data_IF_074798350045
#
_entry.id   IF_074798350045
#
_cell.length_a   1.000
_cell.length_b   1.000
_cell.length_c   1.000
_cell.angle_alpha   90.00
_cell.angle_beta   90.00
_cell.angle_gamma   90.00
#
_symmetry.space_group_name_H-M   'P 1'
#
loop_
_entity.id
_entity.type
_entity.pdbx_description
1 polymer ?
#
# COMPACT_ATOMS: atom_id res chain seq x y z
N UNK A 1 9.37 -7.79 -0.51
CA UNK A 1 9.08 -6.95 0.97
C UNK A 1 11.08 -6.37 1.26
N UNK A 2 10.80 -4.97 1.54
CA UNK A 2 12.32 -4.57 2.55
C UNK A 2 12.81 -5.07 3.67
N UNK A 3 13.86 -6.08 3.86
CA UNK A 3 13.90 -6.90 5.41
C UNK A 3 13.71 -5.32 6.25
N UNK A 4 14.05 -4.40 5.76
CA UNK A 4 15.00 -3.31 6.99
C UNK A 4 13.70 -2.02 6.85
N UNK A 5 11.95 -2.16 6.11
CA UNK A 5 11.03 -1.39 6.18
C UNK A 5 11.59 -0.36 7.43
N UNK A 6 11.09 -0.81 8.40
CA UNK A 6 10.61 -0.71 10.01
C UNK A 6 12.08 0.18 10.11
N UNK A 7 13.13 -0.71 10.30
CA UNK A 7 14.68 -0.08 10.66
C UNK A 7 14.64 1.37 9.99
N UNK A 8 14.40 1.71 8.80
CA UNK A 8 14.23 3.02 7.70
C UNK A 8 13.91 4.21 8.69
N UNK A 9 13.50 3.75 9.32
CA UNK A 9 12.72 5.29 10.28
C UNK A 9 13.78 5.35 11.64
N UNK A 10 14.70 4.74 12.28
CA UNK A 10 15.32 5.24 12.98
C UNK A 10 16.48 6.22 12.48
N UNK A 11 16.18 7.26 13.64
CA UNK A 11 16.40 8.61 13.51
C UNK A 11 16.50 9.57 12.72
N UNK A 12 15.26 9.00 11.87
CA UNK A 12 14.30 10.22 11.29
C UNK A 12 13.97 11.25 11.67
N UNK A 13 13.89 12.64 11.40
CA UNK A 13 12.94 13.57 12.27
C UNK A 13 11.96 14.08 11.22
N UNK A 14 10.95 14.81 12.16
CA UNK A 14 9.98 15.14 11.49
C UNK A 14 8.98 14.46 10.73
N UNK A 15 8.77 13.24 10.79
CA UNK A 15 7.43 11.67 11.19
C UNK A 15 6.37 12.31 11.82
N UNK A 16 5.22 12.22 10.64
CA UNK A 16 3.95 12.85 11.13
C UNK A 16 3.37 11.88 12.11
N UNK A 17 2.83 12.71 13.36
CA UNK A 17 2.82 11.89 15.04
C UNK A 17 2.18 10.37 14.47
N UNK A 18 1.40 10.15 13.86
CA UNK A 18 0.43 9.14 13.47
C UNK A 18 1.56 8.26 13.14
N UNK A 19 2.38 7.99 12.17
CA UNK A 19 3.53 7.30 11.23
C UNK A 19 4.56 7.17 12.45
N UNK A 20 4.91 7.99 13.52
CA UNK A 20 5.82 7.55 14.68
C UNK A 20 5.68 6.60 15.72
N UNK A 21 3.80 6.85 15.88
CA UNK A 21 3.05 5.88 16.61
C UNK A 21 2.84 4.25 16.19
N UNK A 22 2.98 4.29 14.86
CA UNK A 22 3.09 2.70 14.11
C UNK A 22 4.04 2.38 14.32
N UNK A 23 5.58 3.02 14.19
CA UNK A 23 6.65 2.50 14.21
C UNK A 23 7.10 2.07 15.26
N UNK A 24 6.45 2.87 16.60
CA UNK A 24 6.90 2.63 17.72
C UNK A 24 5.91 1.13 18.27
N UNK A 25 5.02 0.99 17.60
CA UNK A 25 4.28 -0.47 17.78
C UNK A 25 5.28 -1.61 16.53
N UNK A 26 5.56 -1.31 15.40
CA UNK A 26 6.23 -2.29 14.78
C UNK A 26 7.43 -2.74 15.42
N UNK A 27 8.62 -2.16 16.13
CA UNK A 27 9.43 -2.24 16.46
C UNK A 27 9.68 -3.33 17.37
N UNK A 28 8.87 -2.78 18.62
CA UNK A 28 8.64 -4.22 19.65
C UNK A 28 8.06 -5.06 18.95
N UNK A 29 7.05 -5.26 18.40
CA UNK A 29 6.81 -6.61 17.40
C UNK A 29 7.51 -7.61 16.80
N UNK A 30 8.92 -6.76 16.70
CA UNK A 30 9.95 -7.55 15.28
C UNK A 30 9.59 -7.72 13.81
N UNK A 31 8.55 -6.36 13.87
CA UNK A 31 7.63 -6.72 12.49
C UNK A 31 8.78 -5.58 11.64
N UNK A 32 9.58 -6.05 10.43
CA UNK A 32 10.17 -5.62 9.71
C UNK A 32 9.88 -4.95 8.20
N UNK A 33 8.70 -5.47 7.99
CA UNK A 33 8.20 -5.17 6.66
C UNK A 33 7.27 -4.03 6.58
N UNK A 34 7.59 -3.19 7.50
CA UNK A 34 6.86 -1.94 7.62
C UNK A 34 7.05 -0.96 5.64
N UNK A 35 6.39 -0.12 5.36
CA UNK A 35 6.82 -0.10 4.48
C UNK A 35 7.35 1.83 4.43
N UNK A 36 9.21 1.77 3.34
CA UNK A 36 9.90 2.33 3.55
C UNK A 36 9.75 3.87 3.71
N UNK A 37 10.24 5.22 4.47
CA UNK A 37 9.24 5.90 4.31
C UNK A 37 9.82 7.21 2.72
N UNK A 38 10.17 6.60 2.05
CA UNK A 38 10.15 7.13 0.36
C UNK A 38 8.53 6.96 0.19
N UNK A 39 8.42 5.73 0.21
CA UNK A 39 6.95 4.69 -0.17
C UNK A 39 6.11 5.82 0.56
N UNK A 40 6.27 5.96 2.05
CA UNK A 40 4.92 6.59 2.91
C UNK A 40 4.89 7.77 2.31
N UNK A 41 5.96 8.69 2.19
CA UNK A 41 5.76 9.87 1.27
C UNK A 41 5.16 9.98 0.13
N UNK A 42 5.37 8.77 -0.64
CA UNK A 42 4.30 8.73 -1.88
C UNK A 42 2.70 8.70 -1.81
N UNK A 43 2.61 7.96 -0.54
CA UNK A 43 1.30 7.54 -0.28
C UNK A 43 0.81 8.75 0.50
N UNK A 44 1.23 9.81 1.29
CA UNK A 44 0.93 10.72 2.32
C UNK A 44 0.50 11.86 1.01
N UNK A 45 0.96 12.07 0.26
CA UNK A 45 1.33 12.95 -1.55
C UNK A 45 -0.31 12.64 -1.63
N UNK A 46 -0.66 10.86 -2.24
CA UNK A 46 -1.42 10.45 -3.38
C UNK A 46 -2.76 10.48 -2.17
N UNK A 47 -2.85 10.39 -1.00
CA UNK A 47 -3.93 10.18 -0.21
C UNK A 47 -4.85 11.68 -0.59
N UNK A 48 -4.22 12.61 -0.26
CA UNK A 48 -4.79 14.28 -0.40
C UNK A 48 -5.85 14.30 -1.26
N UNK A 49 -5.96 13.73 -2.47
CA UNK A 49 -6.38 13.59 -3.90
C UNK A 49 -7.98 12.96 -3.32
N UNK A 50 -7.68 11.97 -2.52
CA UNK A 50 -9.09 10.47 -2.30
C UNK A 50 -10.00 10.80 -1.23
N UNK A 51 -10.98 10.25 -1.83
CA UNK A 51 -12.15 10.74 -1.03
C UNK A 51 -12.22 9.08 -0.40
N UNK A 52 -11.93 8.17 -0.97
CA UNK A 52 -12.03 6.25 -0.54
C UNK A 52 -10.57 5.91 -0.44
N UNK A 53 -10.01 5.50 0.36
CA UNK A 53 -8.79 4.53 0.28
C UNK A 53 -8.87 3.53 0.58
N UNK A 54 -8.17 2.48 -0.18
CA UNK A 54 -8.20 1.03 0.20
C UNK A 54 -6.64 0.60 0.52
N UNK A 55 -6.38 -0.51 1.40
CA UNK A 55 -5.36 -0.69 1.87
C UNK A 55 -5.13 -2.47 2.01
N UNK A 56 -4.52 -3.07 1.20
CA UNK A 56 -3.86 -4.63 1.78
C UNK A 56 -2.88 -4.49 2.04
N UNK A 57 -2.73 -5.60 3.05
CA UNK A 57 -1.20 -5.66 4.09
C UNK A 57 -1.73 -4.55 4.90
N UNK A 58 -2.23 -4.46 5.92
CA UNK A 58 -1.93 -3.38 6.98
C UNK A 58 -0.48 -3.35 7.99
N UNK A 59 -0.34 -4.34 8.02
CA UNK A 59 1.04 -4.87 9.19
C UNK A 59 0.26 -4.06 10.43
N UNK A 60 1.47 -3.34 10.31
CA UNK A 60 1.17 -2.82 12.23
C UNK A 60 1.00 -1.10 11.94
N UNK A 61 0.57 -1.11 10.68
CA UNK A 61 -0.28 0.16 10.57
C UNK A 61 0.18 1.58 10.15
N UNK A 62 1.94 1.13 9.40
CA UNK A 62 2.88 2.37 8.97
C UNK A 62 2.22 2.54 7.56
N UNK A 63 2.14 2.08 6.72
CA UNK A 63 1.58 3.09 5.24
C UNK A 63 -0.07 3.16 5.79
N UNK A 64 -0.96 2.80 6.24
CA UNK A 64 -2.43 2.96 6.68
C UNK A 64 -1.79 4.72 7.51
N UNK A 65 -0.72 4.95 8.35
CA UNK A 65 -0.65 5.85 9.20
C UNK A 65 -0.23 7.25 8.53
N UNK A 66 0.38 6.76 7.23
CA UNK A 66 0.89 7.86 6.15
C UNK A 66 -0.16 8.00 5.08
N UNK A 67 -1.03 6.93 4.76
CA UNK A 67 -2.84 7.49 4.26
C UNK A 67 -3.33 8.23 4.85
N UNK A 68 -3.30 8.15 6.42
CA UNK A 68 -4.20 9.03 7.48
C UNK A 68 -3.84 10.13 7.63
N UNK A 69 -2.88 10.11 7.70
CA UNK A 69 -1.57 11.87 7.89
C UNK A 69 -1.79 12.70 6.92
N UNK A 70 -1.79 11.87 5.27
CA UNK A 70 -2.05 12.62 4.12
C UNK A 70 -3.57 13.31 3.91
N UNK A 71 -4.31 12.09 4.47
CA UNK A 71 -5.99 12.48 4.06
C UNK A 71 -6.47 14.09 4.50
N UNK A 72 -7.37 13.73 3.27
CA UNK A 72 -8.41 15.14 3.94
C UNK A 72 -9.59 14.88 4.98
N UNK A 73 -10.07 15.83 5.54
CA UNK A 73 -11.31 15.93 6.66
C UNK A 73 -11.89 15.09 6.08
N UNK A 74 -12.86 14.23 6.58
CA UNK A 74 -13.69 13.29 5.72
C UNK A 74 -13.36 11.97 4.64
N UNK A 75 -12.31 12.01 4.71
CA UNK A 75 -11.83 10.50 4.04
C UNK A 75 -11.86 9.42 4.60
N UNK A 76 -12.25 8.60 3.97
CA UNK A 76 -12.63 6.99 4.45
C UNK A 76 -11.82 6.32 3.77
N UNK A 77 -11.27 5.88 4.99
CA UNK A 77 -9.83 4.10 4.91
C UNK A 77 -10.12 3.19 5.31
N UNK A 78 -10.34 2.10 4.48
CA UNK A 78 -10.05 0.66 4.79
C UNK A 78 -9.00 0.05 4.48
N UNK A 79 -8.55 -0.71 5.67
CA UNK A 79 -7.15 -1.70 5.33
C UNK A 79 -7.93 -3.24 5.51
N UNK A 80 -6.91 -3.84 5.26
CA UNK A 80 -6.99 -5.67 5.70
C UNK A 80 -5.54 -6.40 5.86
N UNK A 81 -5.89 -6.69 6.65
CA UNK A 81 -4.98 -7.48 7.26
C UNK A 81 -5.05 -8.93 7.65
N UNK A 82 -4.07 -9.56 7.19
CA UNK A 82 -4.14 -11.31 7.22
C UNK A 82 -3.92 -11.51 8.73
N UNK A 83 -3.08 -11.34 9.47
CA UNK A 83 -2.65 -11.43 10.69
C UNK A 83 -3.11 -10.83 11.79
N UNK A 84 -3.84 -11.78 12.97
CA UNK A 84 -5.14 -11.78 13.63
C UNK A 84 -4.87 -10.26 14.52
N UNK A 85 -3.37 -10.81 15.35
CA UNK A 85 -2.65 -9.63 16.01
C UNK A 85 -2.23 -8.50 15.60
N UNK A 86 -2.08 -8.70 14.21
CA UNK A 86 -1.41 -7.09 13.77
C UNK A 86 -2.79 -6.23 13.34
N UNK A 87 -3.75 -6.79 12.68
CA UNK A 87 -4.64 -6.54 12.59
C UNK A 87 -5.41 -5.61 14.08
N UNK A 88 -5.77 -6.48 15.05
CA UNK A 88 -5.73 -6.17 16.37
C UNK A 88 -4.78 -4.78 16.54
N UNK A 89 -3.87 -5.00 16.99
CA UNK A 89 -2.70 -4.06 17.25
C UNK A 89 -3.16 -2.34 16.06
N UNK A 90 -3.50 -3.03 14.86
CA UNK A 90 -2.89 -1.37 14.22
C UNK A 90 -4.75 -0.60 14.36
N UNK A 91 -5.85 -1.41 14.53
CA UNK A 91 -7.33 -1.22 14.61
C UNK A 91 -7.35 -0.45 15.89
N UNK A 92 -6.37 -1.03 17.21
CA UNK A 92 -6.36 -0.31 18.44
C UNK A 92 -5.62 1.43 18.19
N UNK A 93 -4.31 1.58 17.27
CA UNK A 93 -4.01 2.94 16.91
C UNK A 93 -4.76 3.58 15.70
N UNK A 94 -5.53 2.89 15.38
CA UNK A 94 -6.46 3.58 14.73
C UNK A 94 -8.05 4.24 15.56
N UNK A 95 -8.29 3.77 16.58
CA UNK A 95 -9.56 3.81 17.32
C UNK A 95 -9.85 5.29 17.49
N UNK A 96 -9.09 5.99 17.89
CA UNK A 96 -9.34 7.63 18.00
C UNK A 96 -9.90 8.21 16.47
N UNK A 97 -9.95 7.41 15.31
CA UNK A 97 -10.08 7.75 14.09
C UNK A 97 -11.35 7.24 12.87
N UNK A 98 -12.53 7.26 13.71
CA UNK A 98 -13.75 6.69 13.24
C UNK A 98 -13.71 6.94 11.53
N UNK A 99 -12.90 7.47 10.63
CA UNK A 99 -12.85 7.21 9.11
C UNK A 99 -12.03 5.96 9.28
N UNK A 100 -11.48 5.74 9.56
CA UNK A 100 -10.36 4.54 9.64
C UNK A 100 -10.87 3.22 10.40
N UNK A 101 -11.22 2.03 9.18
CA UNK A 101 -11.48 1.14 9.62
C UNK A 101 -10.31 -0.17 8.94
N UNK A 102 -9.91 -0.71 10.14
CA UNK A 102 -9.26 -2.12 10.00
C UNK A 102 -9.54 -3.56 9.91
N UNK A 103 -9.84 -4.38 9.10
CA UNK A 103 -10.43 -5.80 9.18
C UNK A 103 -9.50 -6.73 9.08
N UNK A 104 -9.47 -7.42 10.22
CA UNK A 104 -8.54 -8.66 10.29
C UNK A 104 -9.33 -10.04 9.00
N UNK A 105 -8.40 -10.51 8.24
CA UNK A 105 -9.11 -11.17 6.94
C UNK A 105 -8.32 -11.26 6.05
N UNK A 106 -8.73 -12.26 5.09
CA UNK A 106 -8.15 -11.98 3.49
C UNK A 106 -8.18 -10.62 2.61
N UNK A 107 -6.90 -10.44 2.21
CA UNK A 107 -6.91 -9.28 1.45
C UNK A 107 -8.35 -8.77 0.49
N UNK A 108 -9.10 -9.98 0.03
CA UNK A 108 -10.55 -10.05 -0.58
C UNK A 108 -10.93 -9.23 -0.32
N UNK A 109 -11.43 -9.69 1.54
CA UNK A 109 -12.26 -8.79 2.09
C UNK A 109 -12.33 -6.96 1.49
N UNK A 110 -11.61 -6.40 1.11
CA UNK A 110 -11.42 -5.00 0.36
C UNK A 110 -12.59 -4.98 -0.71
N UNK A 111 -12.66 -5.75 -1.50
CA UNK A 111 -13.70 -5.77 -2.34
C UNK A 111 -15.20 -5.23 -1.81
N UNK A 112 -15.58 -5.12 -0.63
CA UNK A 112 -16.64 -5.12 0.04
C UNK A 112 -17.05 -3.67 0.02
N UNK A 113 -15.48 -2.98 0.29
CA UNK A 113 -15.39 -1.28 0.07
C UNK A 113 -15.19 -0.63 -0.77
N UNK A 114 -15.08 -1.29 -2.11
CA UNK A 114 -14.90 -0.66 -3.31
C UNK A 114 -16.04 -0.08 -3.76
N UNK A 115 -16.45 0.86 -4.85
CA UNK A 115 -14.50 1.15 -5.45
C UNK A 115 -14.18 2.19 -4.80
N UNK A 116 -12.51 2.20 -5.26
CA UNK A 116 -11.55 2.86 -4.31
C UNK A 116 -11.09 4.62 -5.39
N UNK A 117 -10.66 5.52 -4.63
CA UNK A 117 -9.69 6.88 -5.13
C UNK A 117 -8.59 6.65 -5.20
N UNK A 118 -8.19 5.75 -4.39
CA UNK A 118 -6.75 5.38 -4.03
C UNK A 118 -7.03 4.22 -3.21
N UNK A 119 -5.85 3.42 -3.85
CA UNK A 119 -5.85 1.77 -3.20
C UNK A 119 -4.43 1.00 -3.57
N UNK A 120 -4.08 0.63 -2.48
CA UNK A 120 -2.36 0.45 -2.20
C UNK A 120 -2.52 -1.15 -1.88
N UNK A 121 -2.22 -2.06 -2.53
CA UNK A 121 -1.71 -3.25 -2.36
C UNK A 121 -0.15 -3.75 -1.86
N UNK A 122 0.13 -3.72 -0.91
CA UNK A 122 1.55 -4.41 -0.12
C UNK A 122 1.22 -5.79 0.70
N UNK A 123 0.04 -6.06 0.69
CA UNK A 123 -0.33 -7.57 1.45
C UNK A 123 -0.92 -8.28 0.58
N UNK A 124 -0.44 -9.19 -0.59
CA UNK A 124 -1.46 -9.59 -1.25
C UNK A 124 -2.23 -9.13 -2.49
N UNK A 125 -3.07 -9.53 -3.18
CA UNK A 125 -3.75 -9.25 -4.69
C UNK A 125 -2.59 -8.28 -5.48
N UNK A 126 -1.36 -8.65 -5.71
CA UNK A 126 -0.41 -7.96 -6.75
C UNK A 126 -0.18 -8.80 -7.56
N UNK A 127 -0.81 -10.56 -7.38
CA UNK A 127 -0.17 -11.67 -7.86
C UNK A 127 1.17 -12.23 -8.08
N UNK A 128 2.20 -11.85 -7.08
CA UNK A 128 3.37 -12.28 -6.96
C UNK A 128 3.28 -13.71 -6.27
N UNK A 129 2.43 -14.26 -5.13
CA UNK A 129 2.18 -15.45 -4.39
C UNK A 129 0.75 -15.76 -4.13
N UNK A 130 0.12 -15.22 -4.18
CA UNK A 130 -1.41 -15.34 -3.21
C UNK A 130 -2.18 -15.53 -4.23
N UNK A 131 -2.05 -16.27 -5.62
CA UNK A 131 -3.34 -16.61 -6.90
C UNK A 131 -3.42 -15.04 -8.08
N UNK A 132 -4.07 -14.98 -8.51
CA UNK A 132 -4.29 -14.10 -9.44
C UNK A 132 -4.48 -12.57 -9.42
N UNK A 133 -3.61 -11.46 -9.83
CA UNK A 133 -4.06 -10.18 -9.22
C UNK A 133 -5.44 -9.70 -8.97
N UNK A 134 -5.46 -8.94 -7.94
CA UNK A 134 -6.85 -8.48 -7.87
C UNK A 134 -7.23 -7.51 -9.17
N UNK A 135 -8.82 -7.43 -9.68
CA UNK A 135 -9.30 -7.13 -10.95
C UNK A 135 -9.08 -5.21 -10.37
N UNK A 136 -8.32 -4.50 -11.06
CA UNK A 136 -8.69 -3.13 -11.09
C UNK A 136 -10.16 -2.80 -11.42
N UNK A 137 -10.78 -3.44 -12.51
CA UNK A 137 -12.52 -2.89 -12.53
C UNK A 137 -13.05 -2.59 -11.32
N UNK A 138 -13.33 -4.10 -11.24
CA UNK A 138 -13.78 -4.15 -9.63
C UNK A 138 -13.58 -3.47 -8.25
N UNK A 139 -12.19 -2.76 -8.71
CA UNK A 139 -11.58 -2.26 -6.83
C UNK A 139 -11.97 -0.60 -7.30
N UNK A 140 -11.22 -0.17 -8.60
CA UNK A 140 -10.62 1.67 -8.50
C UNK A 140 -11.95 2.10 -9.60
N UNK A 141 -12.88 3.73 -9.16
CA UNK A 141 -13.07 4.00 -9.49
C UNK A 141 -12.67 4.17 -11.34
N UNK A 142 -12.93 5.07 -12.58
CA UNK A 142 -12.84 5.40 -13.26
C UNK A 142 -12.02 6.74 -12.89
N UNK A 143 -10.79 6.77 -12.84
CA UNK A 143 -9.67 8.03 -12.64
C UNK A 143 -8.78 7.58 -11.47
N UNK A 144 -9.47 6.34 -10.59
CA UNK A 144 -8.72 5.80 -9.20
C UNK A 144 -7.57 5.11 -9.63
N UNK A 145 -6.44 5.74 -8.90
CA UNK A 145 -5.60 4.85 -8.38
C UNK A 145 -4.85 3.86 -7.85
N UNK A 146 -4.14 2.72 -8.29
CA UNK A 146 -3.68 1.93 -7.78
C UNK A 146 -2.00 1.87 -7.41
N UNK A 147 -1.68 1.38 -6.48
CA UNK A 147 -0.05 1.75 -6.05
C UNK A 147 0.05 0.36 -5.23
N UNK A 148 1.23 -0.36 -6.28
CA UNK A 148 1.72 -1.85 -5.46
C UNK A 148 3.38 -1.67 -5.20
N UNK A 149 3.49 -1.30 -3.93
CA UNK A 149 4.55 -1.35 -3.06
C UNK A 149 5.17 -2.83 -3.21
N UNK A 150 6.63 -2.29 -2.61
CA UNK A 150 8.01 -3.08 -2.85
C UNK A 150 8.49 -4.18 -4.11
N UNK A 151 9.02 -3.10 -4.71
CA UNK A 151 9.30 -3.61 -6.36
C UNK A 151 10.89 -2.62 -6.18
N UNK A 152 11.33 -4.22 -6.74
CA UNK A 152 13.36 -4.06 -6.86
C UNK A 152 13.71 -2.92 -8.36
N UNK A 153 13.39 -1.57 -8.26
CA UNK A 153 13.52 -0.89 -9.70
C UNK A 153 14.15 -1.95 -10.89
N UNK A 154 13.55 -1.58 -11.98
CA UNK A 154 13.74 -2.25 -13.41
C UNK A 154 15.09 -1.78 -13.65
N UNK A 155 16.15 -2.47 -14.24
CA UNK A 155 16.90 -2.75 -15.14
C UNK A 155 17.17 -2.16 -16.42
N UNK A 156 16.05 -3.15 -16.93
CA UNK A 156 15.65 -3.59 -18.53
C UNK A 156 14.60 -3.82 -18.30
N UNK A 157 14.22 -3.29 -19.74
CA UNK A 157 12.72 -4.05 -20.07
C UNK A 157 12.63 -5.19 -21.00
N UNK A 158 11.66 -6.25 -20.49
CA UNK A 158 10.65 -6.07 -19.54
C UNK A 158 11.40 -6.38 -18.25
N UNK A 159 10.41 -5.82 -16.91
CA UNK A 159 11.18 -6.07 -16.10
C UNK A 159 10.96 -7.78 -15.65
N UNK A 160 11.97 -7.82 -14.86
CA UNK A 160 12.83 -9.44 -14.44
C UNK A 160 12.83 -9.62 -12.81
N UNK A 161 12.38 -10.70 -12.40
CA UNK A 161 12.42 -11.46 -11.13
C UNK A 161 12.89 -12.64 -11.39
N UNK A 162 14.37 -12.87 -10.42
CA UNK A 162 15.37 -13.77 -10.29
C UNK A 162 15.23 -14.41 -12.04
N UNK A 163 15.43 -13.68 -12.92
CA UNK A 163 15.98 -14.04 -14.13
C UNK A 163 15.37 -14.31 -15.46
N UNK A 164 13.48 -14.03 -14.59
CA UNK A 164 12.32 -14.28 -15.37
C UNK A 164 11.78 -13.26 -15.63
N UNK A 165 10.88 -13.04 -16.50
CA UNK A 165 9.95 -12.14 -16.58
C UNK A 165 9.41 -11.83 -15.32
N UNK A 166 9.01 -10.97 -14.84
CA UNK A 166 8.18 -10.30 -13.40
C UNK A 166 7.15 -10.20 -14.34
N UNK A 167 6.24 -11.23 -14.72
CA UNK A 167 4.58 -11.37 -14.95
C UNK A 167 3.76 -11.04 -13.84
N UNK A 168 3.57 -10.66 -12.42
CA UNK A 168 3.19 -10.10 -11.82
C UNK A 168 3.25 -8.91 -12.15
N UNK A 169 4.28 -8.31 -12.39
CA UNK A 169 4.34 -6.73 -12.36
C UNK A 169 4.04 -6.13 -13.83
N UNK A 170 4.22 -7.44 -15.13
CA UNK A 170 3.72 -7.11 -16.28
C UNK A 170 2.43 -6.85 -16.02
N UNK A 171 1.54 -8.00 -15.65
CA UNK A 171 0.20 -7.49 -15.65
C UNK A 171 -0.54 -6.32 -15.21
N UNK A 172 0.22 -5.60 -14.35
CA UNK A 172 -0.23 -4.19 -14.19
C UNK A 172 0.30 -3.01 -14.84
N UNK A 173 1.67 -3.43 -15.33
CA UNK A 173 2.18 -2.51 -16.76
C UNK A 173 1.23 -2.73 -17.43
N UNK A 174 0.54 -3.56 -18.44
CA UNK A 174 0.01 -3.58 -19.89
C UNK A 174 -1.22 -3.79 -19.92
N UNK A 175 -1.68 -3.89 -18.01
CA UNK A 175 -3.84 -4.06 -18.19
C UNK A 175 -4.38 -2.86 -19.05
N UNK A 176 -5.05 -3.14 -19.51
CA UNK A 176 -5.70 -2.60 -20.85
C UNK A 176 -6.39 -1.36 -20.12
N UNK A 177 -6.74 -1.41 -19.29
CA UNK A 177 -7.78 -0.33 -18.65
C UNK A 177 -6.96 0.48 -17.69
N UNK A 178 -5.81 0.26 -17.63
CA UNK A 178 -4.51 0.82 -16.72
C UNK A 178 -3.80 1.72 -17.56
N UNK A 179 -3.59 3.26 -17.06
CA UNK A 179 -2.40 4.03 -17.60
C UNK A 179 -1.59 3.87 -16.62
N UNK A 180 -0.21 2.89 -16.34
CA UNK A 180 0.57 2.37 -15.50
C UNK A 180 2.12 2.75 -16.28
N UNK A 181 2.67 2.61 -14.82
CA UNK A 181 4.63 3.35 -14.60
C UNK A 181 4.95 3.02 -13.35
N UNK A 182 6.20 2.31 -13.58
CA UNK A 182 7.49 2.34 -12.32
C UNK A 182 7.87 3.63 -11.87
N UNK A 183 8.03 3.94 -10.60
CA UNK A 183 8.53 5.41 -9.95
C UNK A 183 9.82 4.27 -9.05
N UNK A 184 10.51 5.27 -9.08
CA UNK A 184 12.21 4.34 -8.74
C UNK A 184 11.98 5.74 -7.44
N UNK A 185 12.00 5.39 -6.21
CA UNK A 185 11.63 5.72 -5.27
C UNK A 185 13.14 6.16 -4.21
N UNK A 186 14.17 5.01 -4.13
CA UNK A 186 15.04 4.83 -4.44
C UNK A 186 16.26 4.55 -5.04
N UNK A 187 17.57 3.91 -4.59
CA UNK A 187 18.61 3.38 -5.79
C UNK A 187 17.51 1.59 -5.47
N UNK A 188 17.37 1.47 -4.83
CA UNK A 188 16.98 -0.32 -4.57
C UNK A 188 15.17 -0.43 -4.42
N UNK A 189 14.42 1.05 -4.07
CA UNK A 189 12.98 0.65 -3.75
C UNK A 189 12.27 1.50 -5.39
N UNK A 190 11.11 0.96 -5.46
CA UNK A 190 10.18 1.36 -6.71
C UNK A 190 9.36 1.01 -6.36
N UNK A 191 7.68 1.59 -6.52
CA UNK A 191 6.66 1.48 -6.44
C UNK A 191 6.10 1.33 -7.98
N UNK A 192 4.85 0.76 -8.51
CA UNK A 192 4.11 0.71 -9.65
C UNK A 192 3.22 1.79 -9.09
N UNK A 193 2.52 2.85 -10.14
CA UNK A 193 1.39 3.55 -9.83
C UNK A 193 0.55 3.18 -10.88
N UNK A 194 -0.34 3.20 -11.12
CA UNK A 194 -1.34 2.88 -11.92
C UNK A 194 -3.02 3.62 -11.76
N UNK A 195 -3.26 4.34 -12.96
CA UNK A 195 -4.51 5.04 -12.83
C UNK A 195 -5.61 4.33 -13.95
N UNK A 196 -7.30 4.18 -13.56
CA UNK A 196 -8.02 3.62 -13.95
C UNK A 196 -8.30 4.03 -15.26
N UNK A 197 -8.07 3.87 -16.06
CA UNK A 197 -8.46 4.86 -17.49
C UNK A 197 -10.44 5.14 -17.36
N UNK A 198 -10.54 6.33 -18.00
CA UNK A 198 -11.95 6.74 -18.40
C UNK A 198 -12.53 5.76 -19.48
N UNK A 199 -13.85 5.21 -19.49
CA UNK A 199 -14.72 4.31 -20.41
C UNK A 199 -15.17 5.75 -21.43
#
# INVERSE_FOLDING_TARGET
MSPQGTAAYDGLPDLPPLVERAVRIAQPEGFTNSCRPEHGRLLFALAAGAQMIGETGTGCGVGLAWLASGARPGTRLVSVELDAERARLAAELFSGLPQVTVIGGDWREIYRSAPFDLLVLDGGAHGKSDGPPADPQALLRPGGTVVIDDLTPAAHWPPRFEGQVDEARMHWLRHADLDATELRLAPDLAALVATRRFA
#
